data_IF_477200279890
#
_entry.id   IF_477200279890
#
_cell.length_a   1.000
_cell.length_b   1.000
_cell.length_c   1.000
_cell.angle_alpha   90.00
_cell.angle_beta   90.00
_cell.angle_gamma   90.00
#
_symmetry.space_group_name_H-M   'P 1'
#
loop_
_entity.id
_entity.type
_entity.pdbx_description
1 polymer ?
#
# COMPACT_ATOMS: atom_id res chain seq x y z
N UNK A 1 40.09 -0.07 -24.08
CA UNK A 1 38.48 0.26 -24.62
C UNK A 1 37.03 -0.26 -23.50
N UNK A 2 36.40 1.13 -23.42
CA UNK A 2 35.69 1.38 -22.35
C UNK A 2 34.06 0.37 -23.09
N UNK A 3 33.45 -0.59 -22.45
CA UNK A 3 32.32 -0.95 -23.07
C UNK A 3 31.49 0.17 -22.34
N UNK A 4 30.44 0.11 -23.53
CA UNK A 4 29.27 0.72 -23.89
C UNK A 4 27.99 0.38 -23.29
N UNK A 5 27.71 0.47 -21.83
CA UNK A 5 26.46 0.02 -21.21
C UNK A 5 25.45 0.60 -21.89
N UNK A 6 24.67 0.10 -22.65
CA UNK A 6 23.06 0.20 -23.23
C UNK A 6 22.06 0.77 -22.27
N UNK A 7 21.95 1.59 -21.78
CA UNK A 7 21.10 1.52 -20.29
C UNK A 7 19.52 1.44 -21.16
N UNK A 8 18.84 1.17 -21.58
CA UNK A 8 17.44 0.99 -21.90
C UNK A 8 16.73 0.87 -20.65
N UNK A 9 16.02 2.58 -20.53
CA UNK A 9 15.71 2.91 -19.30
C UNK A 9 14.56 1.34 -18.74
N UNK A 10 14.67 0.95 -17.85
CA UNK A 10 14.09 0.15 -17.20
C UNK A 10 12.23 1.24 -16.72
N UNK A 11 11.31 0.55 -17.19
CA UNK A 11 9.91 1.42 -17.17
C UNK A 11 9.94 0.84 -15.68
N UNK A 12 9.63 1.40 -14.52
CA UNK A 12 9.04 1.26 -13.54
C UNK A 12 7.71 -0.10 -13.42
N UNK A 13 8.33 -0.99 -12.72
CA UNK A 13 6.98 -2.03 -12.97
C UNK A 13 5.35 -1.55 -12.30
N UNK A 14 4.86 -0.69 -12.98
CA UNK A 14 3.46 -0.35 -12.26
C UNK A 14 2.82 -1.78 -12.23
N UNK A 15 2.69 -2.40 -10.59
CA UNK A 15 2.21 -3.50 -10.09
C UNK A 15 1.08 -3.12 -10.81
N UNK A 16 0.58 -3.11 -11.72
CA UNK A 16 -1.45 -2.95 -12.02
C UNK A 16 -1.67 -4.53 -11.42
N UNK A 17 -2.51 -4.58 -9.84
CA UNK A 17 -2.67 -5.37 -9.55
C UNK A 17 -4.31 -5.24 -9.76
N UNK A 18 -5.13 -6.01 -10.42
CA UNK A 18 -6.57 -5.41 -10.71
C UNK A 18 -7.26 -5.87 -9.17
N UNK A 19 -7.38 -4.64 -8.48
CA UNK A 19 -8.48 -4.80 -7.75
C UNK A 19 -9.54 -5.22 -8.17
N UNK A 20 -10.08 -6.34 -7.82
CA UNK A 20 -11.42 -7.01 -8.41
C UNK A 20 -12.17 -5.69 -7.49
N UNK A 21 -13.16 -5.39 -8.26
CA UNK A 21 -14.27 -3.97 -7.55
C UNK A 21 -15.02 -5.16 -6.48
N UNK A 22 -14.89 -4.43 -5.31
CA UNK A 22 -15.26 -5.05 -4.37
C UNK A 22 -17.35 -4.40 -4.48
N UNK A 23 -18.08 -5.64 -4.93
CA UNK A 23 -19.52 -5.33 -4.78
C UNK A 23 -19.54 -4.49 -3.79
N UNK A 24 -20.23 -3.51 -4.12
CA UNK A 24 -21.13 -2.11 -3.23
C UNK A 24 -22.15 -3.39 -2.57
N UNK A 25 -21.89 -3.46 -1.06
CA UNK A 25 -22.70 -4.51 0.00
C UNK A 25 -24.01 -3.74 0.08
N UNK A 26 -25.47 -4.38 0.51
CA UNK A 26 -26.44 -3.46 0.20
C UNK A 26 -26.51 -3.09 1.57
N UNK A 27 -25.42 -2.82 2.86
CA UNK A 27 -25.47 -1.71 4.01
C UNK A 27 -25.03 -0.70 3.55
N UNK A 28 -24.41 -0.30 2.03
CA UNK A 28 -23.49 0.74 1.20
C UNK A 28 -25.14 1.59 1.78
N UNK A 29 -26.28 1.82 1.84
CA UNK A 29 -27.11 2.87 1.34
C UNK A 29 -27.27 3.86 2.96
N UNK A 30 -27.35 5.18 2.26
CA UNK A 30 -28.23 6.14 3.74
C UNK A 30 -29.63 5.77 3.11
N UNK A 31 -29.92 5.56 4.57
CA UNK A 31 -31.57 5.75 4.42
C UNK A 31 -32.41 7.32 3.12
N UNK A 32 -33.16 7.08 2.29
CA UNK A 32 -33.15 8.21 1.21
C UNK A 32 -33.85 9.44 1.71
N UNK A 33 -34.36 9.45 3.10
CA UNK A 33 -34.61 10.83 3.92
C UNK A 33 -33.41 11.35 4.95
N UNK A 34 -31.92 10.59 4.78
CA UNK A 34 -31.18 11.05 5.34
C UNK A 34 -30.87 12.32 4.99
N UNK A 35 -31.39 13.62 6.01
CA UNK A 35 -30.63 15.23 5.27
C UNK A 35 -28.98 15.20 6.21
N UNK A 36 -28.26 15.25 5.23
CA UNK A 36 -26.68 15.61 5.52
C UNK A 36 -26.46 17.17 5.84
N UNK A 37 -26.03 17.01 6.57
CA UNK A 37 -25.75 18.83 7.19
C UNK A 37 -24.24 18.95 6.98
N UNK A 38 -22.87 18.23 6.84
CA UNK A 38 -21.80 18.25 6.13
C UNK A 38 -21.16 17.21 5.87
N UNK A 39 -20.06 17.05 4.75
CA UNK A 39 -19.19 15.75 4.72
C UNK A 39 -17.78 16.10 5.79
N UNK A 40 -17.59 14.64 6.57
CA UNK A 40 -16.00 15.20 6.73
C UNK A 40 -14.75 14.28 6.50
N UNK A 41 -14.01 14.45 6.13
CA UNK A 41 -12.88 13.22 5.65
C UNK A 41 -11.50 12.98 6.12
N UNK A 42 -11.35 11.65 6.40
CA UNK A 42 -9.95 11.48 7.37
C UNK A 42 -9.21 10.71 6.36
N UNK A 43 -8.22 11.32 5.94
CA UNK A 43 -7.14 12.33 6.62
C UNK A 43 -7.64 13.88 6.35
N UNK A 44 -7.61 14.55 6.39
CA UNK A 44 -8.10 16.25 6.06
C UNK A 44 -6.69 16.82 5.01
N UNK A 45 -6.19 15.87 4.51
CA UNK A 45 -4.95 16.08 3.46
C UNK A 45 -4.28 14.98 3.23
N UNK A 46 -3.61 14.54 1.98
CA UNK A 46 -3.09 14.05 1.48
C UNK A 46 -1.11 14.24 0.84
N UNK A 47 -0.76 13.77 1.39
CA UNK A 47 0.54 13.89 1.15
C UNK A 47 1.25 12.39 0.50
N UNK A 48 2.04 12.10 -0.33
CA UNK A 48 2.50 11.31 -1.00
C UNK A 48 4.03 11.88 -0.96
N UNK A 49 5.35 11.17 -0.64
CA UNK A 49 6.48 11.36 -0.50
C UNK A 49 7.53 10.39 -1.61
N UNK A 50 6.87 9.13 -1.70
CA UNK A 50 7.50 8.01 -2.74
C UNK A 50 6.70 7.43 -3.45
N UNK A 51 7.01 6.38 -4.29
CA UNK A 51 6.75 5.59 -5.05
C UNK A 51 6.01 4.36 -4.38
N UNK A 52 6.27 4.25 -3.34
CA UNK A 52 5.45 2.98 -2.52
C UNK A 52 4.35 3.71 -1.77
N UNK A 53 4.01 4.84 -1.22
CA UNK A 53 3.17 5.50 -0.62
C UNK A 53 1.65 5.33 -1.33
N UNK A 54 1.11 5.39 -0.48
CA UNK A 54 -0.74 5.10 -0.85
C UNK A 54 -1.69 6.06 0.53
N UNK A 55 -2.17 6.81 -0.07
CA UNK A 55 -3.55 7.53 1.05
C UNK A 55 -4.53 6.08 0.74
N UNK A 56 -5.33 6.42 2.07
CA UNK A 56 -6.60 5.77 2.00
C UNK A 56 -7.42 7.23 2.81
N UNK A 57 -8.51 7.10 2.45
CA UNK A 57 -9.45 8.36 2.62
C UNK A 57 -10.60 7.74 2.92
N UNK A 58 -10.94 8.08 4.37
CA UNK A 58 -12.35 7.95 4.86
C UNK A 58 -13.36 9.22 4.89
N UNK A 59 -14.68 9.00 4.25
CA UNK A 59 -15.63 9.77 3.83
C UNK A 59 -16.82 9.71 4.84
N UNK A 60 -17.23 10.89 5.96
CA UNK A 60 -18.40 10.75 6.67
C UNK A 60 -19.28 11.46 6.15
N UNK A 61 -20.53 11.44 6.43
CA UNK A 61 -21.54 12.06 6.22
C UNK A 61 -22.17 12.59 7.78
N UNK A 62 -22.28 13.41 8.05
CA UNK A 62 -22.67 14.13 9.34
C UNK A 62 -23.71 14.44 9.10
N UNK A 63 -24.78 13.47 9.70
CA UNK A 63 -26.12 13.29 9.99
C UNK A 63 -26.76 14.31 11.44
N UNK A 64 -26.19 14.81 11.26
CA UNK A 64 -26.48 15.51 13.24
C UNK A 64 -26.50 14.62 14.34
N UNK A 65 -26.41 15.98 15.38
CA UNK A 65 -26.83 14.88 16.69
C UNK A 65 -25.63 13.93 16.97
N UNK A 66 -24.62 14.07 16.54
CA UNK A 66 -23.24 13.24 16.45
C UNK A 66 -23.08 12.02 16.09
N UNK A 67 -23.96 11.91 14.79
CA UNK A 67 -24.75 11.00 13.73
C UNK A 67 -23.39 10.76 13.01
N UNK A 68 -22.42 9.94 12.48
CA UNK A 68 -21.64 9.58 11.26
C UNK A 68 -22.16 8.65 10.94
N UNK A 69 -21.82 8.68 9.20
CA UNK A 69 -22.34 7.31 8.53
C UNK A 69 -20.92 7.47 7.47
N UNK A 70 -20.85 6.45 6.83
CA UNK A 70 -19.32 5.89 6.56
C UNK A 70 -19.76 5.87 4.63
N UNK A 71 -19.60 7.27 3.80
CA UNK A 71 -20.33 7.66 2.77
C UNK A 71 -19.26 7.39 1.45
N UNK A 72 -17.53 6.56 2.31
CA UNK A 72 -17.02 6.50 1.27
C UNK A 72 -17.04 5.90 -0.24
N UNK A 73 -17.37 4.92 -0.16
CA UNK A 73 -18.03 3.84 -1.73
C UNK A 73 -19.32 4.58 -2.34
N UNK A 74 -19.35 5.37 -1.87
CA UNK A 74 -20.75 6.49 -2.12
C UNK A 74 -20.59 8.09 -3.10
N UNK A 75 -19.20 8.64 -2.78
CA UNK A 75 -18.78 9.67 -2.93
C UNK A 75 -18.30 9.57 -4.43
N UNK A 76 -18.42 11.04 -5.18
CA UNK A 76 -17.94 11.00 -6.13
C UNK A 76 -16.09 11.93 -6.29
N UNK A 77 -15.25 11.48 -6.85
CA UNK A 77 -13.97 12.72 -6.51
C UNK A 77 -13.72 13.01 -7.80
N UNK A 78 -13.27 14.23 -8.02
CA UNK A 78 -12.23 14.62 -9.20
C UNK A 78 -11.37 15.34 -8.40
N UNK A 79 -10.84 16.35 -9.70
CA UNK A 79 -9.23 16.92 -9.50
C UNK A 79 -8.22 16.62 -8.67
N UNK A 80 -7.90 14.90 -9.17
CA UNK A 80 -7.18 14.15 -8.89
C UNK A 80 -6.72 13.53 -10.24
N UNK A 81 -7.16 13.41 -11.12
CA UNK A 81 -6.83 12.50 -12.24
C UNK A 81 -5.35 12.48 -12.82
N UNK A 82 -5.15 13.82 -12.88
CA UNK A 82 -3.35 14.09 -13.19
C UNK A 82 -2.34 12.83 -12.45
N UNK A 83 -2.81 13.29 -10.94
CA UNK A 83 -1.56 13.19 -10.23
C UNK A 83 -1.95 11.94 -9.61
N UNK A 84 -2.77 11.01 -9.87
CA UNK A 84 -3.12 9.80 -9.17
C UNK A 84 -4.72 8.89 -9.68
N UNK A 85 -5.12 7.81 -8.78
CA UNK A 85 -6.66 7.55 -8.95
C UNK A 85 -7.26 6.97 -7.60
N UNK A 86 -8.25 7.27 -7.07
CA UNK A 86 -8.71 6.33 -5.94
C UNK A 86 -9.80 5.01 -6.76
N UNK A 87 -9.85 4.34 -5.85
CA UNK A 87 -10.38 3.20 -5.62
C UNK A 87 -12.17 3.37 -5.09
N UNK A 88 -12.24 2.03 -5.66
CA UNK A 88 -14.23 2.30 -4.86
C UNK A 88 -14.05 2.36 -3.47
N UNK A 89 -12.93 2.45 -2.51
CA UNK A 89 -12.94 2.20 -0.99
C UNK A 89 -12.16 3.43 -0.23
N UNK A 90 -12.17 4.51 -1.98
CA UNK A 90 -10.80 5.76 -1.33
C UNK A 90 -9.78 5.54 -0.93
N UNK A 91 -9.25 4.58 -1.77
CA UNK A 91 -7.87 4.46 -1.89
C UNK A 91 -7.17 5.24 -2.58
N UNK A 92 -6.47 6.17 -2.48
CA UNK A 92 -5.55 6.64 -3.45
C UNK A 92 -4.23 5.91 -3.63
N UNK A 93 -4.02 6.42 -5.35
CA UNK A 93 -2.26 5.43 -5.50
C UNK A 93 -2.05 6.50 -6.64
N UNK A 94 -0.48 7.24 -5.91
CA UNK A 94 -0.15 7.89 -6.83
C UNK A 94 0.27 7.67 -8.02
N UNK A 95 0.55 8.97 -9.58
CA UNK A 95 0.66 8.59 -10.96
C UNK A 95 1.85 9.63 -10.91
N UNK A 96 1.47 11.04 -11.17
CA UNK A 96 2.55 11.70 -11.24
C UNK A 96 2.40 13.06 -10.12
N UNK A 97 3.82 13.42 -9.95
CA UNK A 97 4.37 14.47 -9.04
C UNK A 97 3.37 15.85 -9.10
N UNK A 98 2.87 16.41 -8.27
CA UNK A 98 2.61 17.28 -8.21
C UNK A 98 1.44 17.95 -6.91
N UNK A 99 0.22 18.89 -7.25
CA UNK A 99 -0.56 19.57 -6.12
C UNK A 99 -1.63 19.61 -7.09
N UNK A 100 -2.44 19.39 -5.93
CA UNK A 100 -4.38 19.85 -6.25
C UNK A 100 -4.81 19.92 -4.98
N UNK A 101 -6.06 20.34 -5.34
CA UNK A 101 -7.17 20.30 -4.68
C UNK A 101 -8.75 18.81 -5.60
N UNK A 102 -8.70 17.78 -4.44
CA UNK A 102 -9.29 16.83 -4.73
C UNK A 102 -10.97 17.46 -4.50
N UNK A 103 -11.54 17.67 -4.76
CA UNK A 103 -13.21 17.07 -4.88
C UNK A 103 -13.78 16.37 -4.59
N UNK A 104 -14.26 16.45 -3.55
CA UNK A 104 -15.17 15.06 -2.80
C UNK A 104 -16.92 14.67 -2.59
N UNK A 105 -17.97 14.67 -3.74
CA UNK A 105 -19.22 15.35 -3.66
C UNK A 105 -20.13 13.94 -3.10
N UNK A 106 -20.87 14.44 -2.45
CA UNK A 106 -21.65 12.93 -1.83
C UNK A 106 -23.11 14.34 -1.90
N UNK A 107 -24.36 13.96 -2.70
CA UNK A 107 -25.54 14.07 -3.13
C UNK A 107 -25.66 16.00 -3.04
N UNK A 108 -25.82 17.16 -1.82
CA UNK A 108 -25.56 18.31 -2.06
C UNK A 108 -24.53 18.93 -1.52
N UNK A 109 -23.66 17.80 -1.45
CA UNK A 109 -22.30 18.49 -0.48
C UNK A 109 -21.25 18.24 -0.72
N UNK A 110 -20.42 18.84 -0.58
CA UNK A 110 -18.63 19.30 -1.20
C UNK A 110 -17.80 19.31 -0.20
N UNK A 111 -16.94 18.77 -0.29
CA UNK A 111 -15.60 19.06 1.02
C UNK A 111 -14.48 18.65 -0.41
N UNK A 112 -13.24 19.95 0.08
CA UNK A 112 -11.92 19.66 -0.78
C UNK A 112 -11.30 19.56 0.16
N UNK A 113 -9.91 18.76 -0.16
CA UNK A 113 -9.08 17.87 0.31
C UNK A 113 -7.41 18.42 0.06
N UNK A 114 -6.60 18.58 -0.06
CA UNK A 114 -5.33 19.40 -0.28
C UNK A 114 -4.37 17.95 -0.89
N UNK A 115 -3.66 17.61 -2.30
CA UNK A 115 -3.10 17.32 -2.60
C UNK A 115 -1.72 17.31 -2.58
N UNK A 116 -0.48 16.69 -2.49
CA UNK A 116 0.78 16.90 -2.89
C UNK A 116 1.68 15.57 -2.89
N UNK A 117 1.78 15.15 -4.01
CA UNK A 117 2.64 14.22 -4.53
C UNK A 117 4.03 14.71 -4.95
N UNK A 118 5.19 14.45 -4.70
CA UNK A 118 6.29 14.30 -4.77
C UNK A 118 7.13 12.60 -4.77
N UNK A 119 8.43 13.07 -4.49
CA UNK A 119 9.15 11.57 -4.65
C UNK A 119 8.89 10.63 -5.64
N UNK A 120 8.00 10.74 -6.01
CA UNK A 120 7.88 9.59 -7.39
C UNK A 120 9.29 8.35 -8.45
N UNK A 121 9.88 10.06 -8.73
CA UNK A 121 11.01 10.17 -9.56
C UNK A 121 12.10 9.53 -9.00
N UNK A 122 12.66 9.24 -7.30
CA UNK A 122 13.53 9.07 -6.74
C UNK A 122 13.41 7.55 -6.70
N UNK A 123 15.03 7.20 -6.35
CA UNK A 123 14.94 5.67 -6.17
C UNK A 123 14.16 4.91 -4.98
N UNK A 124 14.13 4.25 -5.49
CA UNK A 124 13.25 3.30 -4.18
C UNK A 124 13.89 2.83 -2.92
N UNK A 125 14.09 3.08 -2.05
CA UNK A 125 14.59 3.03 -0.85
C UNK A 125 13.84 2.07 0.31
N UNK A 126 13.25 1.20 -0.19
CA UNK A 126 12.64 0.73 1.11
C UNK A 126 13.03 0.26 2.31
N UNK A 127 12.40 0.46 3.49
CA UNK A 127 12.94 0.94 4.59
C UNK A 127 12.18 -0.50 4.99
N UNK A 128 13.32 -1.56 6.11
CA UNK A 128 13.07 -2.99 6.51
C UNK A 128 11.53 -2.96 7.59
N UNK A 129 11.77 -1.93 8.35
CA UNK A 129 10.88 -1.90 9.00
C UNK A 129 9.60 -0.99 8.59
N UNK A 130 9.40 -0.48 7.86
CA UNK A 130 8.28 0.34 8.03
C UNK A 130 7.65 0.12 6.38
N UNK A 131 8.48 -0.54 5.25
CA UNK A 131 8.03 -1.33 4.22
C UNK A 131 8.04 -2.99 4.23
N UNK A 132 8.95 -3.50 4.28
CA UNK A 132 9.45 -4.92 4.34
C UNK A 132 8.77 -5.97 5.39
N UNK A 133 8.92 -5.85 6.74
CA UNK A 133 8.85 -6.39 7.19
C UNK A 133 7.03 -6.01 7.66
N UNK A 134 6.03 -5.24 7.54
CA UNK A 134 4.32 -5.11 7.22
C UNK A 134 4.30 -5.94 6.13
N UNK A 135 4.86 -5.71 4.81
CA UNK A 135 4.44 -6.73 3.71
C UNK A 135 4.70 -8.43 4.03
N UNK A 136 5.70 -8.62 4.61
CA UNK A 136 5.46 -10.23 4.97
C UNK A 136 5.07 -10.25 6.07
N UNK A 137 4.59 -9.81 6.79
CA UNK A 137 3.75 -10.12 7.51
C UNK A 137 2.25 -9.97 7.49
N UNK A 138 1.97 -9.07 6.59
CA UNK A 138 0.44 -9.31 6.01
C UNK A 138 0.35 -10.42 4.74
N UNK A 139 1.56 -10.89 4.29
CA UNK A 139 1.44 -12.19 3.52
C UNK A 139 1.16 -13.65 4.59
N UNK A 140 1.71 -13.79 5.70
CA UNK A 140 2.13 -14.25 6.62
C UNK A 140 3.13 -15.40 6.64
N UNK A 141 4.03 -14.66 6.26
CA UNK A 141 5.25 -15.42 6.23
C UNK A 141 5.77 -15.67 7.78
N UNK A 142 5.90 -14.48 8.76
CA UNK A 142 6.47 -14.86 10.24
C UNK A 142 4.68 -15.14 10.85
N UNK A 143 3.52 -15.91 10.58
CA UNK A 143 2.87 -15.92 11.33
C UNK A 143 3.15 -17.29 12.24
N UNK A 144 2.54 -18.06 13.54
CA UNK A 144 2.84 -18.75 13.97
C UNK A 144 2.73 -20.08 13.44
N UNK A 145 2.55 -20.40 12.11
CA UNK A 145 1.83 -21.63 11.43
C UNK A 145 3.22 -21.72 10.82
N UNK A 146 3.76 -20.95 10.11
CA UNK A 146 5.01 -20.56 9.16
C UNK A 146 6.48 -20.06 9.73
N UNK A 147 7.55 -19.66 9.32
CA UNK A 147 8.54 -19.06 9.95
C UNK A 147 8.36 -18.23 11.37
N UNK A 148 7.25 -17.79 11.66
CA UNK A 148 6.63 -17.03 12.70
C UNK A 148 6.88 -18.61 14.14
N UNK A 149 6.86 -19.85 13.97
CA UNK A 149 7.02 -20.95 14.95
C UNK A 149 8.01 -20.52 15.81
N UNK A 150 7.63 -21.09 16.50
CA UNK A 150 8.69 -21.51 17.78
C UNK A 150 10.33 -22.26 17.34
N UNK A 151 10.39 -22.69 16.48
CA UNK A 151 11.88 -23.35 15.86
C UNK A 151 11.88 -22.72 14.24
N UNK A 152 10.84 -22.29 13.79
CA UNK A 152 10.26 -21.54 12.33
C UNK A 152 10.17 -22.22 12.05
N UNK A 153 10.26 -22.58 10.18
CA UNK A 153 10.32 -23.62 8.98
C UNK A 153 11.13 -23.90 8.24
N UNK A 154 11.92 -25.40 8.58
CA UNK A 154 12.59 -25.61 7.43
C UNK A 154 14.26 -24.80 7.58
N UNK A 155 14.53 -24.07 8.75
CA UNK A 155 15.96 -24.29 9.40
C UNK A 155 15.66 -22.29 8.88
N UNK A 156 14.73 -22.08 8.63
CA UNK A 156 14.38 -20.16 8.78
C UNK A 156 13.33 -19.92 9.17
N UNK A 157 13.85 -19.04 10.63
CA UNK A 157 13.20 -18.48 11.20
C UNK A 157 12.83 -16.96 11.73
N UNK A 158 11.79 -16.14 11.67
CA UNK A 158 11.06 -15.14 11.65
C UNK A 158 10.71 -14.77 12.95
N UNK A 159 10.98 -13.80 13.64
CA UNK A 159 9.49 -13.35 14.63
C UNK A 159 8.59 -13.28 14.51
N UNK A 160 7.79 -13.72 15.86
CA UNK A 160 6.21 -13.84 15.25
C UNK A 160 5.77 -12.19 15.05
N UNK A 161 4.99 -12.11 14.00
CA UNK A 161 4.48 -11.03 13.39
C UNK A 161 5.23 -10.22 13.13
N UNK A 162 6.69 -10.30 13.40
CA UNK A 162 7.18 -8.46 12.86
C UNK A 162 7.96 -8.11 14.43
N UNK A 163 7.53 -8.91 15.39
CA UNK A 163 7.89 -8.45 16.50
C UNK A 163 9.60 -7.63 16.96
N UNK A 164 10.49 -8.61 16.54
CA UNK A 164 11.64 -7.88 16.27
C UNK A 164 12.42 -8.11 14.96
N UNK A 165 12.56 -6.91 14.85
CA UNK A 165 12.58 -6.44 12.76
C UNK A 165 14.32 -6.49 12.87
N UNK A 166 15.05 -6.06 14.03
CA UNK A 166 16.64 -6.30 13.66
C UNK A 166 16.96 -8.05 13.78
N UNK A 167 16.18 -9.09 14.56
CA UNK A 167 15.93 -10.55 14.64
C UNK A 167 15.87 -10.87 13.18
N UNK A 168 14.79 -10.33 12.50
CA UNK A 168 13.96 -10.63 11.00
C UNK A 168 15.23 -10.21 10.38
N UNK A 169 15.83 -9.63 10.38
CA UNK A 169 16.93 -8.43 9.09
C UNK A 169 18.37 -9.60 8.85
N UNK A 170 18.63 -10.10 10.19
CA UNK A 170 19.68 -10.88 10.63
C UNK A 170 19.23 -12.45 9.98
N UNK A 171 17.79 -12.87 10.09
CA UNK A 171 17.63 -14.00 9.59
C UNK A 171 17.83 -14.03 7.83
N UNK A 172 17.55 -12.96 7.29
CA UNK A 172 17.70 -12.99 6.31
C UNK A 172 19.38 -12.41 5.53
N UNK A 173 19.86 -11.55 6.29
CA UNK A 173 21.14 -11.06 6.02
C UNK A 173 22.19 -11.80 6.22
N UNK A 174 22.47 -12.22 7.51
CA UNK A 174 23.74 -12.98 8.24
C UNK A 174 23.08 -14.27 8.28
N UNK A 175 22.45 -14.97 8.76
CA UNK A 175 22.02 -16.38 8.29
C UNK A 175 22.33 -17.27 7.02
N UNK A 176 23.44 -17.89 7.35
CA UNK A 176 23.42 -19.09 5.88
C UNK A 176 23.70 -17.38 4.58
N UNK A 177 24.66 -16.78 5.01
CA UNK A 177 25.07 -15.73 3.82
C UNK A 177 25.06 -15.77 2.86
N UNK A 178 24.44 -14.65 2.08
CA UNK A 178 23.67 -14.79 0.70
C UNK A 178 23.10 -15.72 0.10
N UNK A 179 22.53 -16.56 0.87
CA UNK A 179 21.43 -17.95 0.48
C UNK A 179 19.96 -16.97 0.36
N UNK A 180 19.50 -16.31 1.46
CA UNK A 180 18.40 -15.93 0.95
C UNK A 180 18.27 -14.51 0.89
N UNK A 181 18.82 -13.78 1.01
CA UNK A 181 19.23 -12.37 0.62
C UNK A 181 20.79 -12.41 -0.62
N UNK A 182 20.36 -12.47 -1.73
CA UNK A 182 21.60 -12.47 -2.52
C UNK A 182 21.89 -11.24 -3.11
N UNK A 183 22.75 -10.63 -2.59
CA UNK A 183 23.05 -8.72 -2.77
C UNK A 183 23.85 -8.59 -4.35
N UNK A 184 24.60 -9.99 -4.62
CA UNK A 184 24.68 -9.42 -5.82
C UNK A 184 24.09 -9.63 -6.62
N UNK A 185 23.27 -10.61 -6.55
CA UNK A 185 21.87 -10.67 -7.98
C UNK A 185 20.34 -11.24 -7.22
N UNK A 186 20.13 -9.84 -6.90
CA UNK A 186 18.62 -9.84 -5.71
C UNK A 186 17.42 -10.88 -6.60
N UNK A 187 17.23 -10.71 -7.73
CA UNK A 187 16.07 -11.76 -8.54
C UNK A 187 16.70 -13.21 -7.98
N UNK A 188 17.41 -13.58 -7.89
CA UNK A 188 17.94 -14.76 -7.71
C UNK A 188 18.01 -15.23 -5.63
N UNK A 189 17.43 -14.02 -5.07
CA UNK A 189 17.34 -14.40 -3.93
C UNK A 189 16.05 -15.29 -3.38
N UNK A 190 16.50 -16.26 -2.69
CA UNK A 190 15.79 -17.36 -2.33
C UNK A 190 14.32 -16.99 -1.64
N UNK A 191 14.61 -15.83 -0.80
CA UNK A 191 13.26 -14.88 -0.11
C UNK A 191 12.51 -14.55 -1.54
N UNK A 192 13.15 -14.20 -2.51
CA UNK A 192 11.89 -13.69 -3.22
C UNK A 192 11.70 -15.00 -4.23
N UNK A 193 12.32 -15.89 -4.40
CA UNK A 193 11.92 -17.09 -5.42
C UNK A 193 10.96 -17.86 -4.66
N UNK A 194 11.06 -18.16 -3.25
CA UNK A 194 10.26 -18.99 -2.55
C UNK A 194 8.84 -17.66 -2.66
N UNK A 195 8.77 -16.78 -2.38
CA UNK A 195 7.57 -15.50 -1.97
C UNK A 195 6.84 -15.56 -3.33
N UNK A 196 7.29 -15.56 -4.17
CA UNK A 196 6.75 -15.53 -5.32
C UNK A 196 6.43 -17.24 -6.78
N UNK A 197 6.80 -18.42 -5.68
CA UNK A 197 6.53 -19.60 -5.98
C UNK A 197 7.28 -19.96 -7.45
N UNK A 198 8.56 -19.34 -7.39
CA UNK A 198 9.41 -19.14 -9.02
C UNK A 198 9.83 -20.72 -8.65
N UNK A 199 10.04 -21.08 -7.33
CA UNK A 199 10.43 -22.53 -6.47
C UNK A 199 9.45 -22.75 -5.72
N UNK A 200 9.80 -23.90 -5.36
CA UNK A 200 8.26 -24.88 -4.24
C UNK A 200 8.96 -24.19 -2.93
N UNK A 201 7.89 -23.93 -2.42
CA UNK A 201 7.61 -23.12 -1.12
C UNK A 201 7.18 -24.46 -0.04
N UNK A 202 7.50 -25.23 0.12
CA UNK A 202 6.82 -26.15 0.89
C UNK A 202 6.91 -25.52 2.60
#
# INVERSE_FOLDING_TARGET
APVRGNDKGKKGLALNLPFAESPILAGDSLAKDSRIKSLRVSPSSITIGSSLDYAQVLVFADLGKGRLSDVTRMVQWSGHEEYGQFDNRGLFTPKANGKANIRVEFQDQTVEIPLSVAGLDAACNPDFIEVVNPIISKLGCNAGTCHGAKDGKNGFKLSLRGYDALYDIRGFTDDMASRRVNVAAPDRSLMLLKATATVPHE
#
